data_IF_058532871423
#
_entry.id   IF_058532871423
#
_cell.length_a   1.000
_cell.length_b   1.000
_cell.length_c   1.000
_cell.angle_alpha   90.00
_cell.angle_beta   90.00
_cell.angle_gamma   90.00
#
_symmetry.space_group_name_H-M   'P 1'
#
loop_
_entity.id
_entity.type
_entity.pdbx_description
1 polymer ?
#
# COMPACT_ATOMS: atom_id res chain seq x y z
N UNK A 1 6.38 -15.22 12.40
CA UNK A 1 7.78 -14.87 12.39
C UNK A 1 8.47 -14.83 11.17
N UNK A 2 8.46 -13.35 10.83
CA UNK A 2 8.92 -13.01 9.21
C UNK A 2 10.19 -13.80 9.47
N UNK A 3 11.10 -14.17 8.57
CA UNK A 3 12.21 -14.59 8.36
C UNK A 3 12.64 -13.79 7.72
N UNK A 4 13.90 -12.93 8.81
CA UNK A 4 14.53 -11.99 7.84
C UNK A 4 15.86 -12.70 7.28
N UNK A 5 15.66 -12.50 6.03
CA UNK A 5 17.08 -13.24 5.18
C UNK A 5 17.49 -12.20 4.45
N UNK A 6 17.26 -11.43 4.53
CA UNK A 6 17.85 -10.28 4.16
C UNK A 6 18.35 -8.70 4.75
N UNK A 7 18.98 -8.95 5.59
CA UNK A 7 19.39 -7.84 6.41
C UNK A 7 21.12 -7.44 6.52
N UNK A 8 21.65 -7.05 5.35
CA UNK A 8 23.12 -6.69 5.42
C UNK A 8 22.97 -5.26 6.39
N UNK A 9 23.70 -5.27 7.73
CA UNK A 9 23.71 -4.19 8.26
C UNK A 9 25.22 -4.08 8.16
N UNK A 10 25.39 -2.67 7.01
CA UNK A 10 26.65 -1.02 7.32
C UNK A 10 25.81 -0.10 6.87
N UNK A 11 25.80 1.00 7.52
CA UNK A 11 26.02 2.01 7.44
C UNK A 11 25.04 2.88 6.32
N UNK A 12 24.02 3.45 6.76
CA UNK A 12 23.37 3.36 7.37
C UNK A 12 21.85 4.58 6.54
N UNK A 13 21.13 4.37 6.39
CA UNK A 13 19.94 4.37 5.68
C UNK A 13 19.58 4.96 4.41
N UNK A 14 20.59 4.98 3.47
CA UNK A 14 20.76 5.72 2.01
C UNK A 14 20.96 4.70 1.31
N UNK A 15 22.09 3.72 1.16
CA UNK A 15 22.16 2.85 0.61
C UNK A 15 21.51 1.97 0.46
N UNK A 16 20.62 1.88 1.41
CA UNK A 16 19.78 0.39 1.50
C UNK A 16 18.33 0.64 0.88
N UNK A 17 18.12 2.10 0.43
CA UNK A 17 16.94 2.57 -0.44
C UNK A 17 17.03 2.26 -1.87
N UNK A 18 18.00 2.80 -2.63
CA UNK A 18 18.51 2.79 -3.93
C UNK A 18 19.07 1.31 -4.01
N UNK A 19 19.32 0.50 -3.37
CA UNK A 19 19.49 -0.79 -3.60
C UNK A 19 19.02 -1.89 -3.51
N UNK A 20 17.38 -1.51 -2.75
CA UNK A 20 16.14 -1.97 -2.81
C UNK A 20 15.39 -2.02 -3.82
N UNK A 21 15.42 -0.58 -4.39
CA UNK A 21 14.73 -0.46 -6.28
C UNK A 21 15.55 -1.01 -6.92
N UNK A 22 16.93 -1.31 -7.10
CA UNK A 22 17.52 -1.62 -8.10
C UNK A 22 17.23 -3.09 -7.87
N UNK A 23 17.00 -3.95 -6.74
CA UNK A 23 17.12 -5.14 -6.86
C UNK A 23 15.40 -5.39 -7.06
N UNK A 24 14.56 -4.67 -7.07
CA UNK A 24 13.16 -4.96 -7.81
C UNK A 24 13.00 -4.61 -9.24
N UNK A 25 14.22 -4.12 -9.59
CA UNK A 25 14.31 -3.70 -11.35
C UNK A 25 15.23 -5.09 -12.02
N UNK A 26 16.06 -5.45 -11.38
CA UNK A 26 17.43 -6.52 -11.67
C UNK A 26 16.81 -7.70 -10.63
N UNK A 27 16.10 -8.65 -10.82
CA UNK A 27 16.00 -9.25 -10.07
C UNK A 27 16.79 -10.96 -9.79
N UNK A 28 17.72 -10.94 -9.39
CA UNK A 28 18.58 -12.34 -9.53
C UNK A 28 18.45 -13.35 -8.82
N UNK A 29 18.54 -14.64 -8.88
CA UNK A 29 18.09 -16.27 -8.77
C UNK A 29 19.16 -16.61 -7.65
N UNK A 30 20.78 -16.24 -7.95
CA UNK A 30 21.59 -17.05 -7.19
C UNK A 30 22.08 -15.72 -6.09
N UNK A 31 22.94 -15.62 -5.35
CA UNK A 31 23.19 -15.01 -4.26
C UNK A 31 23.19 -13.29 -3.96
N UNK A 32 21.33 -13.11 -3.99
CA UNK A 32 20.77 -11.88 -3.99
C UNK A 32 20.66 -10.90 -3.11
N UNK A 33 22.01 -11.40 -1.93
CA UNK A 33 22.72 -10.54 -0.74
C UNK A 33 23.65 -10.01 -0.93
N UNK A 34 24.20 -10.07 -2.51
CA UNK A 34 25.64 -9.57 -2.78
C UNK A 34 25.18 -8.70 -3.56
N UNK A 35 26.49 -7.56 -3.00
CA UNK A 35 25.75 -6.18 -3.84
C UNK A 35 26.17 -6.42 -5.11
N UNK A 36 27.31 -7.00 -5.36
CA UNK A 36 28.29 -7.59 -6.63
C UNK A 36 26.98 -8.02 -7.62
N UNK A 37 26.52 -8.64 -7.24
CA UNK A 37 24.66 -9.64 -8.11
C UNK A 37 24.43 -8.57 -9.12
N UNK A 38 24.36 -7.31 -8.44
CA UNK A 38 23.38 -5.87 -9.25
C UNK A 38 24.17 -4.67 -9.72
N UNK A 39 23.81 -4.66 -10.32
CA UNK A 39 24.61 -2.99 -10.86
C UNK A 39 24.47 -1.85 -10.22
N UNK A 40 26.11 -1.32 -10.05
CA UNK A 40 25.71 -0.16 -9.37
C UNK A 40 24.51 1.04 -9.53
N UNK A 41 23.81 1.00 -8.36
CA UNK A 41 22.73 1.87 -8.51
C UNK A 41 22.95 3.41 -9.08
N UNK A 42 23.71 3.82 -9.16
CA UNK A 42 23.83 5.19 -9.77
C UNK A 42 24.43 5.42 -11.07
N UNK A 43 24.16 3.80 -11.63
CA UNK A 43 24.26 3.48 -13.08
C UNK A 43 22.94 3.58 -13.83
N UNK A 44 21.94 3.05 -13.13
CA UNK A 44 20.53 2.61 -13.57
C UNK A 44 19.57 3.57 -13.15
N UNK A 45 19.98 4.17 -11.67
CA UNK A 45 19.20 5.39 -11.20
C UNK A 45 19.52 6.56 -11.41
N UNK A 46 18.45 7.54 -11.85
CA UNK A 46 18.75 8.65 -11.68
C UNK A 46 18.16 9.76 -10.24
N UNK A 47 19.44 10.17 -9.25
CA UNK A 47 19.14 10.39 -8.43
C UNK A 47 19.44 12.16 -8.12
N UNK A 48 19.06 12.69 -9.07
CA UNK A 48 19.35 14.11 -9.53
C UNK A 48 18.63 15.36 -8.09
N UNK A 49 19.40 15.44 -7.60
CA UNK A 49 18.50 16.61 -6.85
C UNK A 49 17.67 15.94 -6.00
N UNK A 50 18.07 14.55 -5.39
CA UNK A 50 17.48 13.86 -4.68
C UNK A 50 18.50 13.87 -3.27
N UNK A 51 18.03 14.44 -1.86
CA UNK A 51 18.96 14.74 -0.91
C UNK A 51 18.47 13.30 0.14
N UNK A 52 19.72 12.22 0.40
CA UNK A 52 19.05 12.01 1.63
C UNK A 52 19.07 11.99 3.10
N UNK A 53 18.68 11.45 3.73
CA UNK A 53 17.66 10.39 3.73
C UNK A 53 16.45 10.72 3.03
N UNK A 54 15.81 9.81 1.85
CA UNK A 54 14.98 10.37 0.85
C UNK A 54 13.42 10.72 1.40
N UNK A 55 12.92 11.82 1.75
CA UNK A 55 11.58 12.13 2.32
C UNK A 55 10.60 11.31 1.79
N UNK A 56 9.57 11.24 2.37
CA UNK A 56 7.93 10.30 1.44
C UNK A 56 7.59 11.48 0.43
N UNK A 57 8.23 13.05 0.53
CA UNK A 57 7.90 13.98 -0.64
C UNK A 57 8.74 13.93 -1.71
N UNK A 58 9.44 13.51 -2.00
CA UNK A 58 11.26 13.21 -2.58
C UNK A 58 10.92 11.71 -3.45
N UNK A 59 9.75 10.91 -3.16
CA UNK A 59 9.51 9.91 -4.17
C UNK A 59 8.67 9.97 -5.42
N UNK A 60 7.95 11.29 -5.30
CA UNK A 60 7.25 11.59 -6.43
C UNK A 60 8.13 12.28 -7.17
N UNK A 61 9.06 12.76 -6.76
CA UNK A 61 9.96 13.18 -7.78
C UNK A 61 10.99 12.37 -8.41
N UNK A 62 11.20 10.90 -7.20
CA UNK A 62 12.13 9.87 -7.88
C UNK A 62 11.04 9.03 -8.94
N UNK A 63 9.86 9.09 -8.78
CA UNK A 63 9.38 8.12 -9.61
C UNK A 63 8.83 8.83 -11.28
N UNK A 64 9.08 10.21 -11.22
CA UNK A 64 8.96 10.89 -12.54
C UNK A 64 10.51 11.12 -13.03
N UNK A 65 11.46 11.25 -12.24
CA UNK A 65 12.48 11.03 -13.25
C UNK A 65 13.36 9.78 -13.51
N UNK A 66 12.89 8.65 -12.77
CA UNK A 66 13.28 7.08 -13.34
C UNK A 66 12.22 6.41 -14.40
N UNK A 67 11.19 7.11 -14.38
CA UNK A 67 10.18 6.32 -15.13
C UNK A 67 9.20 5.01 -14.32
N UNK A 68 9.14 5.33 -13.21
CA UNK A 68 8.73 4.03 -12.14
C UNK A 68 7.95 4.54 -11.38
N UNK A 69 7.08 3.22 -10.65
CA UNK A 69 6.16 3.54 -9.82
C UNK A 69 6.39 3.13 -8.59
N UNK A 70 5.96 3.69 -7.30
CA UNK A 70 6.31 3.08 -6.38
C UNK A 70 5.47 3.39 -4.93
N UNK A 71 4.82 1.80 -4.74
CA UNK A 71 4.32 1.76 -3.75
C UNK A 71 5.26 1.57 -1.99
N UNK A 72 4.75 2.40 -0.61
CA UNK A 72 6.02 1.99 0.81
C UNK A 72 4.48 1.18 1.09
N UNK A 73 4.93 0.42 2.10
CA UNK A 73 3.89 -0.42 2.99
C UNK A 73 5.09 -0.29 4.41
N UNK A 74 4.26 -0.76 5.53
CA UNK A 74 5.08 -0.10 6.79
C UNK A 74 4.00 -1.31 7.96
N UNK A 75 4.93 -1.38 9.14
CA UNK A 75 3.97 -2.05 10.13
C UNK A 75 2.71 -1.13 10.85
N UNK A 76 1.10 -1.54 11.08
CA UNK A 76 0.55 -0.63 11.61
C UNK A 76 0.10 -0.98 12.92
N UNK A 77 0.46 -2.80 13.18
CA UNK A 77 0.87 -2.64 14.80
C UNK A 77 0.11 -4.31 14.57
N UNK A 78 -0.13 -4.76 15.58
CA UNK A 78 0.14 -6.51 15.96
C UNK A 78 -1.34 -6.59 15.65
N UNK A 79 -2.10 -7.99 15.37
CA UNK A 79 -3.24 -8.17 14.83
C UNK A 79 -3.14 -10.01 15.14
N UNK A 80 -3.73 -10.68 16.24
CA UNK A 80 -3.87 -11.99 16.42
C UNK A 80 -2.47 -12.49 16.45
N UNK A 81 -1.52 -11.69 16.91
CA UNK A 81 -0.07 -12.65 17.27
C UNK A 81 0.80 -12.32 15.85
N UNK A 82 0.79 -11.74 14.93
CA UNK A 82 1.59 -11.14 13.73
C UNK A 82 1.33 -9.59 13.38
N UNK A 83 2.02 -9.31 12.79
CA UNK A 83 2.03 -7.71 12.39
C UNK A 83 1.28 -7.34 11.27
N UNK A 84 0.29 -6.40 11.31
CA UNK A 84 -0.85 -6.03 10.45
C UNK A 84 0.50 -4.89 9.36
N UNK A 85 0.65 -5.33 8.15
CA UNK A 85 0.97 -4.43 7.27
C UNK A 85 0.07 -3.56 6.53
N UNK A 86 0.09 -2.01 6.32
CA UNK A 86 -0.74 -1.17 5.96
C UNK A 86 0.18 -0.39 4.62
N UNK A 87 -0.51 -0.11 4.15
CA UNK A 87 -0.05 0.70 2.84
C UNK A 87 0.47 2.33 3.74
N UNK A 88 1.42 2.94 3.56
CA UNK A 88 2.09 4.12 4.15
C UNK A 88 1.85 5.19 2.70
N UNK A 89 2.41 4.98 1.62
CA UNK A 89 2.19 5.62 0.48
C UNK A 89 1.73 4.63 -0.89
N UNK A 90 0.92 5.26 -1.92
CA UNK A 90 0.43 4.28 -2.67
C UNK A 90 0.58 5.24 -3.84
N UNK A 91 1.00 4.37 -5.04
CA UNK A 91 1.33 5.52 -6.51
C UNK A 91 0.41 6.30 -7.04
N UNK A 92 -0.05 7.14 -7.50
CA UNK A 92 -1.06 7.27 -8.15
C UNK A 92 -1.21 6.70 -9.62
N UNK A 93 -0.46 5.96 -10.24
CA UNK A 93 -0.39 5.66 -11.37
C UNK A 93 0.37 4.20 -11.11
N UNK A 94 0.34 3.28 -11.74
CA UNK A 94 1.32 2.17 -11.87
C UNK A 94 1.81 1.86 -13.33
N UNK A 95 2.99 2.12 -13.14
CA UNK A 95 3.64 1.98 -14.26
C UNK A 95 4.09 0.60 -14.56
N UNK A 96 4.68 0.28 -15.80
CA UNK A 96 5.15 -0.81 -16.33
C UNK A 96 6.57 -1.25 -15.13
N UNK A 97 7.38 -0.38 -14.97
CA UNK A 97 8.25 -0.99 -14.00
C UNK A 97 7.86 -0.18 -12.20
N UNK A 98 7.06 -1.05 -11.37
CA UNK A 98 6.61 -1.17 -10.52
C UNK A 98 7.12 -1.68 -9.22
N UNK A 99 7.48 -1.00 -8.25
CA UNK A 99 7.97 -1.65 -6.94
C UNK A 99 7.44 -1.14 -5.50
N UNK A 100 7.02 -2.65 -4.76
CA UNK A 100 6.60 -2.59 -3.86
C UNK A 100 7.56 -2.04 -2.49
N UNK A 101 7.90 -1.61 -1.74
CA UNK A 101 8.64 -1.07 -0.62
C UNK A 101 8.33 -1.34 0.86
N UNK A 102 9.12 -1.87 1.56
CA UNK A 102 8.36 -2.09 3.13
C UNK A 102 9.25 -1.10 4.05
N UNK A 103 8.85 -0.28 4.75
CA UNK A 103 9.60 0.45 5.46
C UNK A 103 9.52 0.16 6.87
N UNK A 104 10.25 0.09 7.48
CA UNK A 104 10.64 -1.13 8.58
C UNK A 104 11.40 0.25 9.51
N UNK A 105 11.29 0.65 10.61
CA UNK A 105 11.47 1.75 12.10
C UNK A 105 12.15 0.36 13.26
N UNK A 106 13.14 0.58 13.37
CA UNK A 106 13.82 0.18 14.53
C UNK A 106 14.59 1.26 15.66
N UNK A 107 13.33 0.93 16.57
CA UNK A 107 13.68 1.57 18.08
C UNK A 107 14.91 0.72 18.56
N UNK A 108 16.21 1.40 18.35
CA UNK A 108 17.01 0.39 19.28
C UNK A 108 16.95 1.53 20.98
N UNK A 109 17.03 0.57 22.34
CA UNK A 109 15.99 0.89 23.38
C UNK A 109 16.94 2.09 23.84
N UNK A 110 18.20 2.00 23.73
CA UNK A 110 19.36 2.81 24.22
C UNK A 110 19.84 4.33 23.21
N UNK A 111 19.42 4.30 21.83
CA UNK A 111 20.03 5.16 21.55
C UNK A 111 18.76 6.22 20.51
N UNK A 112 18.74 7.14 20.73
CA UNK A 112 17.91 8.59 20.37
C UNK A 112 17.87 8.46 18.61
N UNK A 113 19.13 7.83 18.43
CA UNK A 113 18.96 7.36 16.44
C UNK A 113 17.79 6.02 16.21
N UNK A 114 16.57 6.58 15.20
CA UNK A 114 15.82 6.01 14.94
C UNK A 114 16.27 5.31 13.55
N UNK A 115 16.16 4.35 13.48
CA UNK A 115 17.03 3.40 12.25
C UNK A 115 15.98 3.08 11.57
N UNK A 116 15.90 3.50 10.49
CA UNK A 116 14.39 3.17 9.32
C UNK A 116 15.03 2.35 7.77
N UNK A 117 14.74 1.38 7.66
CA UNK A 117 14.76 0.91 6.29
C UNK A 117 13.58 0.57 5.30
N UNK A 118 13.95 0.38 4.26
CA UNK A 118 13.56 0.25 3.32
C UNK A 118 13.75 -1.20 2.48
N UNK A 119 12.73 -2.21 2.72
CA UNK A 119 12.91 -3.60 2.19
C UNK A 119 12.38 -3.68 0.97
N UNK A 120 12.66 -4.19 -0.14
CA UNK A 120 11.57 -5.05 -1.22
C UNK A 120 10.63 -6.22 -1.36
N UNK A 121 9.45 -6.00 -1.47
CA UNK A 121 8.48 -6.55 -1.20
C UNK A 121 8.60 -7.69 -2.18
N UNK A 122 8.96 -8.54 -2.66
CA UNK A 122 9.17 -9.43 -3.45
C UNK A 122 8.08 -10.08 -4.16
N UNK A 123 7.18 -10.49 -3.35
CA UNK A 123 5.45 -11.06 -3.32
C UNK A 123 4.67 -10.32 -2.04
N UNK A 124 3.57 -9.28 -2.54
CA UNK A 124 3.26 -8.38 -1.90
C UNK A 124 1.81 -9.51 -1.04
N UNK A 125 1.01 -10.43 -2.03
CA UNK A 125 0.14 -11.33 -1.56
C UNK A 125 0.44 -12.15 -0.41
N UNK A 126 1.70 -13.02 -0.80
CA UNK A 126 2.22 -13.71 0.42
C UNK A 126 2.34 -12.70 1.95
N UNK A 127 3.58 -11.78 1.37
CA UNK A 127 3.55 -10.89 3.11
C UNK A 127 1.97 -10.50 3.57
N UNK A 128 0.88 -10.29 2.94
CA UNK A 128 -0.30 -10.19 3.50
C UNK A 128 -1.47 -10.94 3.40
N UNK A 129 -1.09 -12.21 2.83
CA UNK A 129 -1.69 -13.33 2.76
C UNK A 129 -2.54 -13.93 4.51
N UNK A 130 -1.98 -13.76 5.10
CA UNK A 130 -2.81 -13.07 6.68
C UNK A 130 -4.04 -12.66 7.03
N UNK A 131 -3.40 -11.52 6.49
CA UNK A 131 -4.39 -10.33 7.45
C UNK A 131 -5.69 -10.54 6.27
N UNK A 132 -5.59 -10.85 4.48
CA UNK A 132 -6.40 -10.77 3.95
C UNK A 132 -7.09 -12.30 4.17
N UNK A 133 -7.93 -12.59 5.55
CA UNK A 133 -9.01 -13.60 5.93
C UNK A 133 -8.79 -14.76 5.60
N UNK A 134 -9.42 -15.75 6.40
CA UNK A 134 -9.03 -17.11 6.48
C UNK A 134 -9.97 -18.11 5.19
N UNK A 135 -10.67 -16.90 4.47
CA UNK A 135 -11.52 -17.35 3.14
C UNK A 135 -10.51 -17.68 2.36
N UNK A 136 -10.59 -18.58 1.53
CA UNK A 136 -10.16 -18.95 -0.04
C UNK A 136 -10.31 -17.72 -1.11
N UNK A 137 -11.21 -16.94 -1.02
CA UNK A 137 -11.93 -15.89 -2.03
C UNK A 137 -10.56 -15.00 -2.25
N UNK A 138 -10.14 -14.99 -3.88
CA UNK A 138 -9.52 -14.06 -4.50
C UNK A 138 -10.05 -12.58 -4.02
N UNK A 139 -8.94 -12.18 -3.15
CA UNK A 139 -8.95 -10.46 -3.11
C UNK A 139 -8.12 -9.78 -3.72
N UNK A 140 -9.06 -8.83 -4.28
CA UNK A 140 -8.00 -7.25 -5.18
C UNK A 140 -7.49 -6.78 -3.73
N UNK A 141 -6.43 -6.85 -4.20
CA UNK A 141 -5.80 -5.54 -3.27
C UNK A 141 -5.68 -4.18 -4.37
N UNK A 142 -6.05 -2.85 -3.60
CA UNK A 142 -5.86 -1.68 -4.62
C UNK A 142 -4.45 -1.46 -5.01
N UNK A 143 -3.89 -1.61 -6.06
CA UNK A 143 -2.45 -1.77 -6.57
C UNK A 143 -2.10 0.14 -6.33
N UNK A 144 -2.90 1.09 -6.48
CA UNK A 144 -2.98 2.51 -6.67
C UNK A 144 -3.47 3.30 -5.98
N UNK A 145 -3.19 4.41 -4.88
CA UNK A 145 -3.93 4.96 -4.65
C UNK A 145 -5.41 5.74 -5.22
N UNK A 146 -6.65 5.30 -4.09
CA UNK A 146 -7.91 5.93 -4.85
C UNK A 146 -7.95 7.27 -5.54
N UNK A 147 -7.95 7.78 -6.52
CA UNK A 147 -8.01 9.08 -6.73
C UNK A 147 -9.47 9.76 -6.58
N UNK A 148 -10.26 10.26 -6.40
CA UNK A 148 -11.50 10.76 -5.50
C UNK A 148 -11.62 12.19 -6.85
N UNK A 149 -12.59 11.96 -7.65
CA UNK A 149 -12.91 12.84 -8.72
C UNK A 149 -12.46 14.47 -8.04
N UNK A 150 -12.07 15.20 -9.20
CA UNK A 150 -12.62 16.45 -8.91
C UNK A 150 -13.58 17.25 -9.35
N UNK A 151 -13.39 18.87 -9.27
CA UNK A 151 -14.69 19.58 -9.88
C UNK A 151 -14.91 19.22 -11.15
N UNK A 152 -13.68 19.34 -12.15
CA UNK A 152 -13.46 18.84 -13.49
C UNK A 152 -14.10 17.71 -14.24
N UNK A 153 -13.59 16.64 -13.41
CA UNK A 153 -13.85 15.13 -13.67
C UNK A 153 -14.95 14.09 -12.45
N UNK A 154 -15.69 15.06 -12.26
CA UNK A 154 -16.73 15.01 -10.97
C UNK A 154 -18.14 13.98 -11.68
N UNK A 155 -18.28 13.73 -13.04
CA UNK A 155 -18.77 13.51 -14.10
C UNK A 155 -18.73 12.07 -15.06
N UNK A 156 -19.32 11.15 -14.57
CA UNK A 156 -18.99 10.01 -15.03
C UNK A 156 -19.88 9.59 -16.12
N UNK A 157 -19.52 9.73 -17.27
CA UNK A 157 -20.05 8.80 -18.56
C UNK A 157 -20.40 7.26 -19.16
N UNK A 158 -20.66 6.68 -19.35
CA UNK A 158 -21.05 5.47 -19.66
C UNK A 158 -20.95 5.68 -21.34
N UNK A 159 -19.90 4.83 -21.83
CA UNK A 159 -20.26 4.42 -22.77
C UNK A 159 -20.52 3.09 -23.86
N UNK A 160 -20.73 3.15 -24.79
CA UNK A 160 -21.44 1.70 -25.34
C UNK A 160 -23.00 1.18 -24.28
N UNK A 161 -24.06 2.45 -24.18
CA UNK A 161 -25.03 1.55 -23.66
C UNK A 161 -25.87 0.54 -24.22
N UNK A 162 -25.39 0.06 -25.51
CA UNK A 162 -26.52 -1.15 -25.85
C UNK A 162 -25.37 -2.42 -25.61
N UNK A 163 -23.97 -2.18 -24.71
CA UNK A 163 -23.75 -3.56 -23.90
C UNK A 163 -23.93 -3.57 -22.35
N UNK A 164 -25.14 -2.78 -22.38
CA UNK A 164 -25.53 -3.13 -20.69
C UNK A 164 -26.48 -4.25 -20.74
N UNK A 165 -26.17 -5.05 -19.43
CA UNK A 165 -26.86 -6.03 -19.39
C UNK A 165 -27.89 -5.75 -18.23
N UNK A 166 -29.06 -6.41 -19.02
CA UNK A 166 -30.73 -6.00 -18.08
C UNK A 166 -30.67 -6.68 -16.71
N UNK A 167 -29.87 -6.66 -15.65
CA UNK A 167 -30.21 -7.14 -14.50
C UNK A 167 -31.99 -7.49 -13.56
N UNK A 168 -32.26 -8.23 -13.63
CA UNK A 168 -33.57 -8.44 -12.91
C UNK A 168 -34.06 -8.07 -11.79
N UNK A 169 -32.95 -7.73 -10.71
CA UNK A 169 -32.95 -6.62 -9.51
C UNK A 169 -31.58 -5.90 -9.13
N UNK A 170 -32.08 -4.54 -9.09
CA UNK A 170 -30.99 -3.87 -8.63
C UNK A 170 -30.75 -3.26 -7.24
N UNK A 171 -30.03 -3.90 -6.40
CA UNK A 171 -29.64 -3.03 -5.00
C UNK A 171 -28.92 -2.08 -4.85
N UNK A 172 -30.01 -1.01 -4.56
CA UNK A 172 -29.16 0.51 -3.92
C UNK A 172 -28.90 0.08 -2.38
N UNK A 173 -27.64 0.51 -2.10
CA UNK A 173 -27.37 0.23 -0.27
C UNK A 173 -26.47 1.04 0.05
N UNK A 174 -26.53 1.93 1.20
CA UNK A 174 -26.01 2.98 1.81
C UNK A 174 -25.73 2.33 3.37
N UNK A 175 -24.48 2.65 3.82
CA UNK A 175 -24.00 2.32 5.06
C UNK A 175 -23.39 3.33 6.10
N UNK A 176 -23.77 3.53 7.04
CA UNK A 176 -23.43 4.16 8.32
C UNK A 176 -22.51 3.63 9.10
N UNK A 177 -21.54 3.94 9.42
CA UNK A 177 -20.04 4.00 10.61
C UNK A 177 -20.19 4.61 11.34
N UNK A 178 -20.15 4.15 12.75
CA UNK A 178 -19.33 4.66 13.64
C UNK A 178 -17.50 5.16 13.54
N UNK A 179 -16.77 6.07 13.97
CA UNK A 179 -15.66 6.19 13.91
C UNK A 179 -15.26 6.10 15.32
N UNK A 180 -14.27 5.03 15.45
CA UNK A 180 -13.74 4.29 17.11
C UNK A 180 -13.18 5.42 17.32
N UNK A 181 -12.69 6.45 18.39
CA UNK A 181 -11.71 6.96 19.03
C UNK A 181 -10.65 5.92 19.42
N UNK A 182 -9.89 6.20 19.02
CA UNK A 182 -8.48 5.38 19.54
C UNK A 182 -7.90 5.71 20.76
N UNK A 183 -7.66 5.12 21.73
CA UNK A 183 -7.07 6.20 22.78
C UNK A 183 -5.62 6.83 22.81
N UNK A 184 -5.22 7.56 22.70
CA UNK A 184 -3.58 8.34 22.85
C UNK A 184 -3.34 7.26 23.94
N UNK A 185 -2.38 6.44 23.57
CA UNK A 185 -1.59 5.87 24.65
C UNK A 185 -0.37 6.51 24.49
N UNK A 186 -0.17 7.15 25.83
CA UNK A 186 1.25 7.90 25.71
C UNK A 186 2.60 7.63 25.15
N UNK A 187 2.59 6.37 24.71
CA UNK A 187 4.00 6.12 23.94
C UNK A 187 4.23 6.78 22.88
N UNK A 188 5.20 7.68 23.38
CA UNK A 188 6.17 8.77 22.25
C UNK A 188 6.16 7.93 21.05
N UNK A 189 6.60 6.65 20.87
CA UNK A 189 7.23 6.13 19.96
C UNK A 189 6.29 5.27 18.73
N UNK A 190 4.99 5.49 18.78
CA UNK A 190 4.15 4.93 17.90
C UNK A 190 3.61 6.01 17.34
N UNK A 191 3.94 5.73 15.78
CA UNK A 191 3.94 6.63 14.78
C UNK A 191 2.66 7.35 14.74
N UNK A 192 2.69 8.50 14.65
CA UNK A 192 1.50 9.66 14.48
C UNK A 192 0.38 9.62 13.11
N UNK A 193 0.08 8.00 12.86
CA UNK A 193 -0.54 7.76 11.94
C UNK A 193 -2.09 7.30 12.58
N UNK A 194 -3.09 8.09 12.81
CA UNK A 194 -4.34 7.88 12.80
C UNK A 194 -5.11 7.00 11.82
N UNK A 195 -5.06 5.87 12.00
CA UNK A 195 -5.70 5.07 11.42
C UNK A 195 -7.49 5.12 12.16
N UNK A 196 -8.52 5.49 11.93
CA UNK A 196 -9.59 5.72 12.14
C UNK A 196 -10.22 4.43 11.82
N UNK A 197 -11.03 3.42 12.74
CA UNK A 197 -11.47 2.12 12.91
C UNK A 197 -13.32 2.45 12.83
N UNK A 198 -13.23 2.23 11.67
CA UNK A 198 -14.86 2.30 11.10
C UNK A 198 -15.70 1.07 11.45
N UNK A 199 -16.91 1.23 12.25
CA UNK A 199 -17.30 0.09 12.60
C UNK A 199 -19.07 0.49 11.71
N UNK A 200 -19.54 -0.67 11.28
CA UNK A 200 -20.42 -0.48 10.61
C UNK A 200 -21.71 -0.19 11.74
N UNK A 201 -22.62 0.66 11.74
CA UNK A 201 -23.51 1.03 12.31
C UNK A 201 -25.11 0.59 12.06
N UNK A 202 -25.60 1.33 10.68
CA UNK A 202 -26.47 0.68 10.02
C UNK A 202 -26.39 0.68 8.71
N UNK A 203 -27.22 -0.41 8.17
CA UNK A 203 -27.36 -0.78 6.38
C UNK A 203 -28.48 -0.56 6.46
N UNK A 204 -29.02 0.85 5.17
CA UNK A 204 -29.83 0.86 4.49
C UNK A 204 -29.97 0.19 3.02
N UNK A 205 -30.58 -0.86 2.80
CA UNK A 205 -30.79 -1.37 1.26
C UNK A 205 -32.34 -1.09 0.53
N UNK A 206 -32.37 -0.81 -1.28
CA UNK A 206 -33.47 -0.84 -1.33
C UNK A 206 -33.44 -1.43 -2.53
N UNK A 207 -34.34 -2.85 -2.92
CA UNK A 207 -34.09 -3.72 -4.07
C UNK A 207 -35.35 -3.21 -4.95
N UNK A 208 -34.88 -2.79 -5.88
CA UNK A 208 -35.71 -2.72 -6.84
C UNK A 208 -35.61 -3.86 -8.14
N UNK A 209 -37.25 -4.29 -8.26
CA UNK A 209 -37.72 -4.97 -9.44
C UNK A 209 -37.79 -4.25 -10.87
N UNK A 210 -37.03 -4.79 -11.73
CA UNK A 210 -37.28 -4.18 -13.28
C UNK A 210 -38.34 -4.65 -13.40
N UNK A 211 -38.86 -5.61 -13.51
CA UNK A 211 -40.51 -6.35 -13.94
C UNK A 211 -41.93 -5.79 -12.67
N UNK A 212 -41.55 -5.66 -11.96
CA UNK A 212 -42.86 -5.72 -10.75
C UNK A 212 -42.40 -5.07 -10.01
N UNK A 213 -43.11 -3.65 -10.32
CA UNK A 213 -42.72 -2.72 -9.07
C UNK A 213 -43.58 -2.95 -7.31
N UNK A 214 -44.45 -3.84 -7.31
CA UNK A 214 -44.61 -4.44 -5.83
C UNK A 214 -43.86 -5.36 -5.45
N UNK A 215 -43.12 -5.86 -5.87
CA UNK A 215 -41.55 -6.49 -5.63
C UNK A 215 -40.45 -6.01 -5.46
N UNK A 216 -40.36 -5.10 -5.31
CA UNK A 216 -39.18 -3.56 -4.54
C UNK A 216 -39.40 -3.68 -3.32
N UNK A 217 -38.80 -3.48 -2.40
CA UNK A 217 -38.78 -3.88 -1.04
C UNK A 217 -37.44 -2.73 -0.45
N UNK A 218 -37.82 -2.32 0.32
CA UNK A 218 -36.88 -1.17 1.83
C UNK A 218 -36.55 -2.31 2.66
#
# INVERSE_FOLDING_TARGET
MLRKRNQCAFDSQCVFRAWSVVAALYPVQSHVNRKSSYPDYTTVLNLEGIEFPVILKQITKFELLNDISINVFTEGGKKDGGNVIVPLRLTKEKKEKHVNLLYLQESRRDDENVIAHFTWIKDLSRLIGSQLSKNTGKKYLNYCAVILPNENDKWLSFRDHNKKERLLFVVYADLECILEKKKRTNDENISRFTYQHHKVFSVGYYIYCVYDETASMY
#
